data_IF_372639957934
#
_entry.id   IF_372639957934
#
_cell.length_a   1.000
_cell.length_b   1.000
_cell.length_c   1.000
_cell.angle_alpha   90.00
_cell.angle_beta   90.00
_cell.angle_gamma   90.00
#
_symmetry.space_group_name_H-M   'P 1'
#
loop_
_entity.id
_entity.type
_entity.pdbx_description
1 polymer ?
#
# COMPACT_ATOMS: atom_id res chain seq x y z
N UNK A 1 12.62 18.60 -7.22
CA UNK A 1 12.81 17.15 -7.07
C UNK A 1 12.05 16.63 -6.13
N UNK A 2 11.25 15.94 -6.15
CA UNK A 2 10.02 15.18 -5.26
C UNK A 2 11.14 13.85 -5.54
N UNK A 3 11.59 13.26 -4.74
CA UNK A 3 12.59 12.45 -4.54
C UNK A 3 11.50 10.69 -4.54
N UNK A 4 11.43 10.07 -5.52
CA UNK A 4 10.21 8.71 -5.54
C UNK A 4 10.96 7.70 -4.19
N UNK A 5 10.28 8.25 -3.41
CA UNK A 5 10.56 7.07 -2.17
C UNK A 5 9.30 6.65 -2.27
N UNK A 6 8.35 6.48 -3.61
CA UNK A 6 7.20 6.25 -3.28
C UNK A 6 7.40 4.66 -4.00
N UNK A 7 8.52 3.77 -4.32
CA UNK A 7 8.38 2.80 -5.29
C UNK A 7 8.47 1.63 -4.23
N UNK A 8 10.26 1.45 -3.42
CA UNK A 8 10.61 0.27 -3.25
C UNK A 8 9.50 -0.27 -1.62
N UNK A 9 9.62 0.37 -0.85
CA UNK A 9 8.48 -0.04 0.29
C UNK A 9 6.86 -0.28 0.40
N UNK A 10 6.66 0.75 -1.12
CA UNK A 10 4.81 0.63 -1.07
C UNK A 10 4.66 -0.77 -2.00
N UNK A 11 5.28 -0.79 -3.15
CA UNK A 11 5.65 -1.79 -4.37
C UNK A 11 5.84 -2.78 -3.70
N UNK A 12 6.88 -3.19 -2.13
CA UNK A 12 6.99 -4.31 -1.68
C UNK A 12 5.98 -5.34 -0.88
N UNK A 13 5.21 -3.99 0.01
CA UNK A 13 4.05 -3.81 0.57
C UNK A 13 2.87 -4.33 -0.17
N UNK A 14 2.78 -4.01 -1.08
CA UNK A 14 1.02 -3.64 -2.17
C UNK A 14 1.62 -5.71 -2.53
N UNK A 15 3.01 -5.65 -3.26
CA UNK A 15 3.13 -7.05 -3.56
C UNK A 15 3.31 -8.16 -2.72
N UNK A 16 4.25 -8.06 -1.48
CA UNK A 16 3.73 -9.63 -0.69
C UNK A 16 2.20 -9.62 0.05
N UNK A 17 1.39 -8.20 -0.13
CA UNK A 17 -0.22 -8.56 0.59
C UNK A 17 -1.33 -8.87 -0.59
N UNK A 18 -0.81 -8.93 -1.97
CA UNK A 18 -1.35 -9.53 -3.05
C UNK A 18 -0.87 -11.23 -2.61
N UNK A 19 0.41 -11.16 -2.97
CA UNK A 19 0.92 -12.73 -2.66
C UNK A 19 0.40 -13.42 -1.96
N UNK A 20 0.19 -12.73 -0.62
CA UNK A 20 -0.38 -13.73 0.89
C UNK A 20 -2.48 -13.52 0.32
N UNK A 21 -2.71 -12.61 -0.79
CA UNK A 21 -4.32 -12.43 -0.95
C UNK A 21 -4.82 -11.67 0.17
N UNK A 22 -4.09 -10.92 0.31
CA UNK A 22 -4.56 -9.39 1.11
C UNK A 22 -5.01 -8.64 0.29
N UNK A 23 -6.03 -7.89 0.69
CA UNK A 23 -6.59 -6.52 -0.58
C UNK A 23 -5.64 -4.99 0.20
N UNK A 24 -5.41 -4.32 -0.75
CA UNK A 24 -4.99 -3.80 -0.64
C UNK A 24 -5.36 -2.11 -0.66
N UNK A 25 -5.59 -0.55 -0.26
CA UNK A 25 -6.14 0.17 -0.32
C UNK A 25 -5.26 1.61 -0.08
N UNK A 26 -4.96 1.86 -0.98
CA UNK A 26 -4.84 3.37 -1.51
C UNK A 26 -5.13 4.67 -1.51
N UNK A 27 -4.76 5.43 -0.12
CA UNK A 27 -5.66 6.29 0.09
C UNK A 27 -4.40 7.54 0.18
N UNK A 28 -4.59 8.80 -1.01
CA UNK A 28 -3.77 9.84 -1.24
C UNK A 28 -4.73 10.87 0.21
N UNK A 29 -4.14 11.32 0.95
CA UNK A 29 -3.96 12.43 1.57
C UNK A 29 -4.21 14.13 1.38
N UNK A 30 -4.96 14.88 1.90
CA UNK A 30 -4.70 15.87 0.44
C UNK A 30 -3.49 16.97 1.27
N UNK A 31 -2.56 16.14 2.54
CA UNK A 31 -1.79 16.88 3.33
C UNK A 31 -0.50 16.29 2.14
N UNK A 32 -0.75 15.68 1.25
CA UNK A 32 0.86 14.98 0.22
C UNK A 32 0.75 13.86 0.88
N UNK A 33 1.00 13.20 2.06
CA UNK A 33 0.47 12.29 2.73
C UNK A 33 0.27 10.71 1.79
N UNK A 34 0.50 9.60 1.91
CA UNK A 34 0.07 8.77 0.97
C UNK A 34 -0.15 7.46 2.47
N UNK A 35 -2.12 6.76 2.58
CA UNK A 35 -2.08 6.01 3.71
C UNK A 35 -2.14 4.96 3.10
N UNK A 36 -1.39 3.74 3.14
CA UNK A 36 -1.84 2.59 2.61
C UNK A 36 -2.49 1.54 3.57
N UNK A 37 -3.27 0.95 3.37
CA UNK A 37 -4.80 -0.10 4.47
C UNK A 37 -3.98 -1.71 3.84
N UNK A 38 -3.76 -2.53 4.80
CA UNK A 38 -3.40 -3.99 3.84
C UNK A 38 -4.55 -5.05 4.83
N UNK A 39 -5.64 -4.84 4.33
CA UNK A 39 -6.85 -5.70 4.82
C UNK A 39 -6.05 -7.17 5.15
N UNK A 40 -5.96 -7.75 6.05
CA UNK A 40 -5.26 -9.20 6.56
C UNK A 40 -6.63 -9.92 6.99
N UNK A 41 -7.05 -10.41 6.12
CA UNK A 41 -8.36 -11.16 6.46
C UNK A 41 -9.88 -10.98 6.61
N UNK A 42 -10.54 -11.09 5.72
CA UNK A 42 -11.86 -11.17 5.38
C UNK A 42 -12.18 -12.56 5.02
N UNK A 43 -12.61 -13.09 5.71
CA UNK A 43 -12.58 -15.10 5.16
C UNK A 43 -13.79 -14.98 4.24
N UNK A 44 -14.03 -15.48 3.19
CA UNK A 44 -14.44 -16.32 2.21
C UNK A 44 -13.96 -16.86 1.33
#
# INVERSE_FOLDING_TARGET
>A
MFFYVYSDAFEKCRLEARRKGHSVLENRLSDGSIKLTIQIGEGQ
#
